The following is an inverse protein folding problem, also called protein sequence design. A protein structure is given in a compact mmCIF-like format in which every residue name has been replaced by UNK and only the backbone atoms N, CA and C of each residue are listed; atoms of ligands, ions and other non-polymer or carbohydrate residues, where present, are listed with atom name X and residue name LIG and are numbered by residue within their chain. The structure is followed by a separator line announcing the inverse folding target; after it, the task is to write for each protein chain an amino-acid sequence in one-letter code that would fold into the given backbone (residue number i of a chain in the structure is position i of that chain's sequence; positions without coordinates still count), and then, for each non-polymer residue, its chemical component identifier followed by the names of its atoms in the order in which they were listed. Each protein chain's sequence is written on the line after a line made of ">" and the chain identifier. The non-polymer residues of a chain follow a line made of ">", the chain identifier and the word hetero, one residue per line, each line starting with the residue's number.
data_IF_899784322543
#
_entry.id   IF_899784322543
#
_cell.length_a   1.000
_cell.length_b   1.000
_cell.length_c   1.000
_cell.angle_alpha   90.00
_cell.angle_beta   90.00
_cell.angle_gamma   90.00
#
_symmetry.space_group_name_H-M   'P 1'
#
loop_
_entity.id
_entity.type
_entity.pdbx_description
1 polymer ?
#
# COMPACT_ATOMS: atom_id res chain seq x y z
N UNK A 1 -49.18 -36.04 -17.27
CA UNK A 1 -47.74 -35.87 -16.42
C UNK A 1 -47.32 -34.55 -15.90
N UNK A 2 -48.06 -34.16 -15.01
CA UNK A 2 -47.47 -32.75 -14.52
C UNK A 2 -46.56 -32.86 -13.46
N UNK A 3 -45.48 -32.67 -13.93
CA UNK A 3 -43.96 -31.84 -13.28
C UNK A 3 -43.88 -31.16 -11.95
N UNK A 4 -43.71 -31.25 -10.63
CA UNK A 4 -44.02 -31.11 -9.40
C UNK A 4 -43.16 -29.98 -9.52
N UNK A 5 -43.72 -28.40 -9.39
CA UNK A 5 -42.81 -27.50 -9.30
C UNK A 5 -41.49 -27.57 -8.74
N UNK A 6 -40.18 -26.89 -9.05
CA UNK A 6 -39.55 -27.09 -8.19
C UNK A 6 -38.80 -26.14 -7.24
N UNK A 7 -38.60 -27.05 -5.95
CA UNK A 7 -39.13 -26.72 -4.68
C UNK A 7 -37.90 -25.27 -4.14
N UNK A 8 -39.24 -24.53 -4.04
CA UNK A 8 -38.33 -23.05 -3.42
C UNK A 8 -38.22 -23.06 -2.13
N UNK A 9 -37.17 -22.25 -1.85
CA UNK A 9 -36.48 -21.71 -0.11
C UNK A 9 -37.85 -21.56 0.73
N UNK A 10 -37.78 -21.58 1.94
CA UNK A 10 -38.52 -21.02 2.57
C UNK A 10 -38.39 -19.57 2.98
N UNK A 11 -38.90 -18.37 3.40
CA UNK A 11 -38.61 -17.25 4.22
C UNK A 11 -37.69 -17.71 5.30
N UNK A 12 -38.32 -18.68 6.02
CA UNK A 12 -37.38 -18.62 7.39
C UNK A 12 -35.76 -18.78 7.14
N UNK A 13 -35.32 -19.87 5.75
CA UNK A 13 -34.27 -20.53 5.59
C UNK A 13 -33.25 -19.11 4.77
N UNK A 14 -33.93 -18.09 4.06
CA UNK A 14 -33.45 -16.76 3.85
C UNK A 14 -33.49 -16.38 4.96
N UNK A 15 -33.92 -15.86 6.22
CA UNK A 15 -33.09 -15.28 7.18
C UNK A 15 -32.03 -15.80 7.26
N UNK A 16 -32.06 -17.58 7.99
CA UNK A 16 -30.96 -18.08 8.48
C UNK A 16 -29.60 -17.83 8.10
N UNK A 17 -29.59 -17.94 6.31
CA UNK A 17 -28.97 -18.01 5.55
C UNK A 17 -28.53 -16.35 5.57
N UNK A 18 -29.02 -15.06 5.67
CA UNK A 18 -28.66 -13.80 5.63
C UNK A 18 -27.93 -13.41 7.11
N UNK A 19 -28.52 -13.93 7.99
CA UNK A 19 -28.18 -14.12 9.54
C UNK A 19 -26.89 -14.32 9.64
N UNK A 20 -26.55 -15.46 8.88
CA UNK A 20 -25.11 -16.07 9.25
C UNK A 20 -24.04 -15.52 7.69
N UNK A 21 -24.63 -14.75 6.88
CA UNK A 21 -23.59 -14.06 5.76
C UNK A 21 -23.41 -12.89 6.68
N UNK A 22 -24.25 -12.11 7.41
CA UNK A 22 -23.83 -11.20 7.77
C UNK A 22 -23.23 -11.09 9.33
N UNK A 23 -23.27 -12.41 9.85
CA UNK A 23 -21.98 -12.62 10.94
C UNK A 23 -20.67 -12.80 10.34
N UNK A 24 -20.46 -13.30 9.45
CA UNK A 24 -19.18 -13.23 7.77
C UNK A 24 -18.72 -12.17 8.06
N UNK A 25 -19.68 -11.56 7.05
CA UNK A 25 -18.94 -10.35 6.40
C UNK A 25 -18.45 -9.30 7.96
N UNK A 26 -19.16 -8.93 9.23
CA UNK A 26 -18.55 -8.57 10.12
C UNK A 26 -17.10 -8.64 10.37
N UNK A 27 -16.38 -9.81 9.84
CA UNK A 27 -15.27 -10.07 10.60
C UNK A 27 -14.18 -10.34 9.04
N UNK A 28 -14.65 -10.60 8.13
CA UNK A 28 -14.30 -10.83 6.71
C UNK A 28 -13.91 -9.42 6.06
N UNK A 29 -14.42 -8.59 6.34
CA UNK A 29 -14.34 -7.13 5.31
C UNK A 29 -13.11 -6.61 6.19
N UNK A 30 -13.09 -6.15 7.54
CA UNK A 30 -12.24 -5.82 8.10
C UNK A 30 -10.69 -6.41 7.75
N UNK A 31 -11.16 -7.76 8.10
CA UNK A 31 -9.69 -8.69 7.58
C UNK A 31 -8.85 -8.34 6.30
N UNK A 32 -10.12 -8.28 5.42
CA UNK A 32 -9.45 -8.15 3.66
C UNK A 32 -8.87 -6.92 3.83
N UNK A 33 -9.78 -5.64 4.00
CA UNK A 33 -9.35 -4.63 4.02
C UNK A 33 -7.66 -4.35 4.89
N UNK A 34 -7.20 -4.69 5.86
CA UNK A 34 -6.08 -4.68 6.36
C UNK A 34 -5.25 -5.81 5.74
N UNK A 35 -5.34 -6.55 5.34
CA UNK A 35 -4.58 -7.38 3.91
C UNK A 35 -4.09 -6.90 2.60
N UNK A 36 -5.01 -6.08 2.43
CA UNK A 36 -4.88 -5.35 0.85
C UNK A 36 -4.33 -3.89 1.57
N UNK A 37 -4.12 -3.31 2.33
CA UNK A 37 -3.58 -2.65 2.92
C UNK A 37 -2.01 -2.78 3.47
N UNK A 38 -1.66 -4.07 4.06
CA UNK A 38 -0.78 -4.60 4.08
C UNK A 38 0.23 -4.74 3.07
N UNK A 39 -0.55 -5.29 1.72
CA UNK A 39 0.12 -5.53 0.34
C UNK A 39 0.88 -4.24 0.07
N UNK A 40 -0.31 -3.19 -0.28
CA UNK A 40 0.10 -2.40 -0.48
C UNK A 40 1.59 -1.63 0.16
N UNK A 41 2.01 -1.83 1.36
CA UNK A 41 3.07 -1.51 1.87
C UNK A 41 4.11 -2.03 1.65
N UNK A 42 4.04 -3.46 1.59
CA UNK A 42 4.76 -4.15 0.90
C UNK A 42 5.84 -3.62 -0.57
N UNK A 43 4.43 -3.13 -1.29
CA UNK A 43 4.33 -2.87 -2.61
C UNK A 43 5.29 -1.84 -2.56
N UNK A 44 5.00 -0.62 -1.62
CA UNK A 44 6.02 0.92 -1.51
C UNK A 44 6.79 -0.02 -1.44
N UNK A 45 7.26 -0.75 -0.11
CA UNK A 45 8.77 -0.91 -0.17
C UNK A 45 9.39 -1.46 -0.84
N UNK A 46 8.80 -2.95 -1.07
CA UNK A 46 9.79 -2.93 -2.11
C UNK A 46 10.03 -2.24 -4.01
N UNK A 47 9.07 -1.37 -4.24
CA UNK A 47 9.19 0.01 -4.89
C UNK A 47 10.25 0.71 -4.44
N UNK A 48 10.68 1.47 -3.53
CA UNK A 48 11.29 2.08 -3.14
C UNK A 48 13.17 1.19 -2.77
N UNK A 49 13.25 -0.08 -2.95
CA UNK A 49 14.46 -0.79 -2.72
C UNK A 49 14.76 -0.85 -4.25
N UNK A 50 13.75 -1.29 -5.30
CA UNK A 50 13.87 -0.73 -7.08
C UNK A 50 14.50 0.22 -7.11
N UNK A 51 14.09 1.53 -6.97
CA UNK A 51 14.39 3.10 -7.44
C UNK A 51 15.51 3.30 -6.37
N UNK A 52 16.07 2.63 -5.36
CA UNK A 52 17.89 2.72 -4.69
C UNK A 52 18.35 1.70 -5.72
N UNK A 53 18.29 0.76 -6.28
CA UNK A 53 19.06 0.04 -6.89
C UNK A 53 19.61 0.65 -8.51
N UNK A 54 18.40 1.26 -8.85
CA UNK A 54 18.04 2.22 -9.86
C UNK A 54 19.24 3.60 -10.04
N UNK A 55 19.23 4.42 -8.16
CA UNK A 55 19.78 5.13 -8.39
C UNK A 55 21.10 4.89 -8.13
N UNK A 56 21.35 4.19 -7.04
CA UNK A 56 22.95 3.90 -6.84
C UNK A 56 23.75 3.38 -7.95
N UNK A 57 23.05 2.47 -9.11
CA UNK A 57 23.49 2.48 -10.26
C UNK A 57 24.04 3.53 -11.52
N UNK A 58 22.76 4.75 -11.54
CA UNK A 58 23.19 5.71 -12.38
C UNK A 58 24.40 6.57 -11.83
N UNK A 59 25.27 6.79 -12.80
CA UNK A 59 26.45 7.22 -12.50
C UNK A 59 26.44 8.58 -12.74
N UNK A 60 25.10 9.38 -12.18
CA UNK A 60 25.02 10.83 -12.21
C UNK A 60 25.26 12.13 -10.82
N UNK A 61 25.65 13.19 -10.61
CA UNK A 61 25.85 14.01 -9.43
C UNK A 61 24.98 14.92 -9.31
N UNK A 62 23.29 14.30 -9.79
CA UNK A 62 22.55 15.16 -10.13
C UNK A 62 21.10 13.78 -9.21
N UNK A 63 19.92 14.01 -8.64
CA UNK A 63 19.35 13.25 -8.21
C UNK A 63 18.10 12.61 -9.52
N UNK A 64 18.57 11.61 -9.82
CA UNK A 64 17.80 11.08 -11.37
C UNK A 64 16.52 10.82 -11.27
N UNK A 65 16.13 11.32 -12.43
CA UNK A 65 14.52 11.46 -12.56
C UNK A 65 14.01 9.64 -12.87
N UNK A 66 13.14 9.45 -11.91
CA UNK A 66 12.83 7.75 -12.00
C UNK A 66 12.14 7.32 -13.53
N UNK A 67 12.78 6.39 -13.98
CA UNK A 67 11.89 5.76 -15.11
C UNK A 67 10.63 5.28 -15.31
N UNK A 68 9.43 5.72 -16.53
CA UNK A 68 8.54 4.75 -15.88
C UNK A 68 8.67 3.21 -15.39
N UNK A 69 8.06 2.72 -14.60
CA UNK A 69 7.87 1.56 -13.74
C UNK A 69 8.59 1.72 -12.85
N UNK A 70 9.56 2.53 -12.64
CA UNK A 70 10.38 2.67 -10.97
C UNK A 70 9.92 3.98 -10.39
N UNK A 71 8.79 4.66 -10.76
CA UNK A 71 7.78 6.16 -10.67
C UNK A 71 7.29 6.05 -9.55
N UNK A 72 6.50 4.28 -9.14
CA UNK A 72 4.92 3.83 -8.86
C UNK A 72 5.07 2.77 -8.51
N UNK A 73 4.06 2.81 -7.61
CA UNK A 73 3.34 1.20 -7.24
C UNK A 73 2.11 1.27 -7.08
N UNK A 74 1.43 0.14 -7.63
CA UNK A 74 2.17 -0.91 -7.92
C UNK A 74 3.22 -0.51 -9.11
N UNK A 75 4.00 -1.27 -9.73
CA UNK A 75 4.90 -0.82 -11.36
C UNK A 75 4.07 -0.38 -12.13
N UNK A 76 2.66 -1.31 -12.16
CA UNK A 76 1.53 -1.42 -13.96
C UNK A 76 0.23 -0.75 -12.88
N UNK A 77 -0.41 -0.23 -13.74
CA UNK A 77 -1.76 -0.42 -13.51
C UNK A 77 -1.67 1.27 -12.96
N UNK A 78 -3.05 1.52 -11.90
CA UNK A 78 -3.41 2.61 -11.07
C UNK A 78 -2.17 2.91 -9.87
N UNK A 79 -1.19 3.90 -10.17
CA UNK A 79 -1.13 4.29 -8.83
C UNK A 79 -1.50 4.12 -7.63
N UNK A 80 -0.81 3.51 -6.85
CA UNK A 80 -1.65 3.48 -5.23
C UNK A 80 -0.61 4.28 -4.23
N UNK A 81 0.97 4.80 -4.81
CA UNK A 81 2.09 5.33 -4.46
C UNK A 81 2.83 5.77 -5.54
N UNK A 82 2.88 7.38 -5.91
CA UNK A 82 4.16 7.58 -6.70
C UNK A 82 5.27 8.35 -5.68
N UNK A 83 6.33 7.23 -6.46
CA UNK A 83 8.02 7.47 -6.49
C UNK A 83 8.78 8.92 -6.90
N UNK A 84 9.58 9.63 -6.01
CA UNK A 84 10.13 10.74 -6.16
C UNK A 84 11.60 10.79 -5.32
N UNK A 85 12.56 11.01 -6.21
CA UNK A 85 14.14 11.44 -5.32
C UNK A 85 13.70 12.37 -4.79
N UNK A 86 14.91 12.85 -3.97
CA UNK A 86 14.80 13.73 -2.84
C UNK A 86 16.01 14.38 -2.98
N UNK A 87 16.36 15.36 -3.09
CA UNK A 87 18.18 15.94 -3.36
C UNK A 87 18.84 15.74 -2.58
N UNK A 88 20.34 15.28 -2.53
CA UNK A 88 21.00 14.80 -1.99
C UNK A 88 21.35 15.75 -0.70
N UNK A 89 21.89 15.26 0.29
CA UNK A 89 21.94 15.83 1.59
C UNK A 89 23.19 14.88 2.42
N UNK A 90 24.12 15.44 2.79
CA UNK A 90 25.12 14.84 3.96
C UNK A 90 24.69 13.95 4.54
N UNK A 91 23.53 14.19 5.41
CA UNK A 91 22.57 13.74 6.30
C UNK A 91 21.87 12.41 5.75
N UNK A 92 21.90 12.04 4.19
CA UNK A 92 20.66 11.23 3.84
C UNK A 92 21.80 10.04 2.81
N UNK A 93 23.22 10.74 2.95
CA UNK A 93 24.21 9.46 2.01
C UNK A 93 24.21 9.74 0.66
N UNK A 94 23.46 10.96 0.12
CA UNK A 94 23.83 11.10 -1.17
C UNK A 94 22.32 11.08 -2.04
N UNK A 95 21.28 10.65 -1.15
CA UNK A 95 19.57 11.04 -1.78
C UNK A 95 18.77 10.20 -0.92
N UNK A 96 17.67 10.51 -1.22
CA UNK A 96 16.38 10.14 -0.45
C UNK A 96 15.59 9.61 -1.34
N UNK A 97 14.84 8.36 -1.00
CA UNK A 97 13.55 8.32 -2.23
C UNK A 97 11.90 8.05 -1.25
N UNK A 98 11.53 8.96 -2.06
CA UNK A 98 9.81 8.70 -0.90
C UNK A 98 8.65 7.91 -1.75
N UNK A 99 8.12 7.41 -1.36
CA UNK A 99 6.79 6.61 -1.88
C UNK A 99 5.55 7.50 -1.11
N UNK A 100 4.93 8.00 -1.69
CA UNK A 100 3.65 9.14 -1.36
C UNK A 100 2.58 8.86 -1.95
N UNK A 101 1.59 8.40 -1.02
CA UNK A 101 0.34 7.81 -1.48
C UNK A 101 -0.61 8.85 -2.37
N UNK A 102 -1.02 8.04 -3.18
CA UNK A 102 -1.96 8.76 -4.27
C UNK A 102 -3.35 9.49 -3.53
N UNK A 103 -3.08 10.66 -4.17
CA UNK A 103 -4.66 11.42 -3.58
C UNK A 103 -6.15 11.08 -2.93
N UNK A 104 -5.91 10.26 -4.34
CA UNK A 104 -7.28 9.51 -4.41
C UNK A 104 -7.44 7.91 -4.63
N UNK A 105 -6.20 7.44 -3.92
CA UNK A 105 -5.65 6.10 -4.16
C UNK A 105 -6.21 5.42 -2.57
N UNK A 106 -6.26 4.00 -2.34
CA UNK A 106 -7.09 3.54 -1.17
C UNK A 106 -6.06 3.81 -0.07
N UNK A 107 -4.91 3.59 -0.19
CA UNK A 107 -3.79 4.61 1.00
C UNK A 107 -3.76 6.05 1.06
N UNK A 108 -4.69 6.99 1.01
CA UNK A 108 -4.51 8.57 1.38
C UNK A 108 -4.64 8.76 2.47
N UNK A 109 -5.69 7.79 3.57
CA UNK A 109 -5.90 8.32 5.07
C UNK A 109 -4.81 6.68 5.32
N UNK A 110 -3.72 6.16 4.86
CA UNK A 110 -3.26 5.24 5.68
C UNK A 110 -2.30 5.83 6.94
N UNK A 111 -1.85 5.41 8.15
CA UNK A 111 -1.10 5.91 9.06
C UNK A 111 0.14 6.23 9.13
N UNK A 112 0.60 4.93 7.96
CA UNK A 112 1.96 5.02 8.02
C UNK A 112 2.08 6.22 6.65
N UNK A 113 1.52 6.71 5.87
CA UNK A 113 1.55 7.66 5.06
C UNK A 113 2.80 7.61 4.00
N UNK A 114 3.46 8.94 3.70
CA UNK A 114 4.72 8.65 2.94
C UNK A 114 6.06 7.84 3.50
N UNK A 115 6.23 6.76 2.62
CA UNK A 115 7.60 5.78 3.36
C UNK A 115 8.77 6.70 2.76
N UNK A 116 9.79 6.41 3.02
CA UNK A 116 11.05 7.02 2.57
C UNK A 116 12.19 6.19 3.32
N UNK A 117 13.12 6.07 1.88
CA UNK A 117 14.49 5.34 2.50
C UNK A 117 15.92 6.42 1.71
N UNK A 118 16.91 6.14 2.47
CA UNK A 118 18.01 6.76 1.66
C UNK A 118 19.11 6.34 2.15
N UNK A 119 19.65 6.59 1.52
CA UNK A 119 21.48 5.70 0.40
C UNK A 119 22.27 4.85 1.90
N UNK A 120 21.84 5.25 3.17
CA UNK A 120 22.66 4.43 4.34
C UNK A 120 21.52 3.28 4.38
N UNK A 121 20.32 3.67 4.30
CA UNK A 121 19.37 2.09 4.10
C UNK A 121 18.69 2.25 5.22
N UNK A 122 18.29 3.74 5.72
CA UNK A 122 17.32 4.38 6.84
C UNK A 122 16.00 4.32 6.16
N UNK A 123 15.31 3.62 7.01
CA UNK A 123 13.92 3.56 6.76
C UNK A 123 12.88 4.19 7.60
N UNK A 124 12.12 5.03 6.73
CA UNK A 124 11.21 6.57 7.79
C UNK A 124 9.80 6.30 7.06
N UNK A 125 8.94 7.01 7.86
CA UNK A 125 7.74 7.28 7.41
C UNK A 125 7.07 8.89 8.07
N UNK A 126 6.32 9.27 6.98
CA UNK A 126 5.55 10.46 7.76
C UNK A 126 3.88 10.08 7.61
N UNK A 127 2.76 10.74 8.04
CA UNK A 127 2.26 10.71 7.79
C UNK A 127 1.65 12.46 7.50
N UNK A 128 0.67 13.21 7.08
CA UNK A 128 0.56 14.26 6.99
C UNK A 128 0.03 15.38 7.82
N UNK A 129 -0.04 16.31 8.71
CA UNK A 129 0.28 16.76 9.52
C UNK A 129 -0.32 17.37 10.52
N UNK A 130 -1.42 16.12 10.72
CA UNK A 130 -2.28 16.28 11.73
C UNK A 130 -2.64 14.47 12.01
N UNK A 131 -1.65 13.51 11.78
CA UNK A 131 -1.81 12.98 12.49
C UNK A 131 -0.70 11.69 13.13
N UNK A 132 -0.99 10.82 14.33
CA UNK A 132 -0.21 10.04 14.95
C UNK A 132 0.70 9.00 13.63
N UNK A 133 1.90 9.53 13.43
CA UNK A 133 2.56 9.13 12.55
C UNK A 133 2.93 7.42 13.37
N UNK A 134 2.57 6.48 12.92
CA UNK A 134 3.27 4.74 13.73
C UNK A 134 4.41 5.09 13.57
N UNK A 135 5.38 4.21 14.62
CA UNK A 135 6.36 3.98 14.72
C UNK A 135 6.88 3.01 13.27
N UNK A 136 8.45 3.57 12.49
CA UNK A 136 8.61 3.30 11.43
C UNK A 136 8.81 1.51 11.38
N UNK A 137 9.41 0.97 12.54
CA UNK A 137 9.06 -0.39 12.49
C UNK A 137 7.93 -0.69 12.54
N UNK A 138 6.80 -0.41 12.76
CA UNK A 138 4.95 -0.92 12.25
C UNK A 138 4.94 -1.16 10.89
N UNK A 139 5.29 0.15 10.25
CA UNK A 139 5.10 0.23 8.88
C UNK A 139 5.91 -0.45 8.01
N UNK A 140 6.91 -0.46 8.32
CA UNK A 140 7.87 -1.29 7.60
C UNK A 140 8.37 -2.51 7.63
N UNK A 141 7.21 -3.27 9.12
CA UNK A 141 7.57 -4.44 9.62
C UNK A 141 6.35 -5.15 8.65
N UNK A 142 6.44 -5.82 7.37
CA UNK A 142 5.69 -6.54 6.95
C UNK A 142 5.37 -8.05 7.19
N UNK A 143 5.40 -8.53 8.17
CA UNK A 143 5.73 -9.46 9.07
C UNK A 143 4.30 -9.99 9.78
#
# INVERSE_FOLDING_TARGET
>A
MMKPPPSAFTLLELVITLAIAATLAVFAVPSYQRHVVRSHRIDAASALYRAAQFVEGATSDSAPALPPGLDQAPQYGAPVYRLHVLPADQANGGYAIEAVPSETGPMHDDPCGIFTLDATGQRGNRSGANSVTPASGECWNTS
#
